data_IF_515283899167
#
_entry.id   IF_515283899167
#
_cell.length_a   1.000
_cell.length_b   1.000
_cell.length_c   1.000
_cell.angle_alpha   90.00
_cell.angle_beta   90.00
_cell.angle_gamma   90.00
#
_symmetry.space_group_name_H-M   'P 1'
#
loop_
_entity.id
_entity.type
_entity.pdbx_description
1 polymer ?
#
# COMPACT_ATOMS: atom_id res chain seq x y z
N UNK A 1 13.27 2.31 68.68
CA UNK A 1 12.41 2.00 67.91
C UNK A 1 12.40 1.02 66.89
N UNK A 2 13.04 -0.07 66.57
CA UNK A 2 11.49 -0.91 65.96
C UNK A 2 11.54 -0.21 64.32
N UNK A 3 11.88 -1.09 63.32
CA UNK A 3 12.26 -2.77 63.43
C UNK A 3 11.15 -3.21 62.32
N UNK A 4 11.24 -3.76 61.39
CA UNK A 4 10.67 -4.64 60.54
C UNK A 4 10.72 -4.85 59.39
N UNK A 5 10.57 -6.58 58.94
CA UNK A 5 11.45 -7.08 57.54
C UNK A 5 10.09 -7.51 56.82
N UNK A 6 10.41 -7.72 55.74
CA UNK A 6 10.01 -8.55 54.87
C UNK A 6 7.84 -8.31 54.39
N UNK A 7 7.95 -8.10 52.86
CA UNK A 7 7.45 -9.01 52.11
C UNK A 7 8.25 -8.92 50.69
N UNK A 8 8.78 -10.07 50.09
CA UNK A 8 8.60 -10.78 48.79
C UNK A 8 7.32 -11.27 48.75
N UNK A 9 7.03 -10.90 47.31
CA UNK A 9 5.87 -11.17 46.82
C UNK A 9 6.56 -11.43 45.37
N UNK A 10 6.70 -12.72 45.18
CA UNK A 10 6.69 -13.09 43.77
C UNK A 10 5.13 -13.44 43.03
N UNK A 11 4.74 -12.43 42.02
CA UNK A 11 3.87 -12.81 40.87
C UNK A 11 4.08 -13.90 39.88
N UNK A 12 4.26 -14.91 40.94
CA UNK A 12 3.77 -16.11 39.77
C UNK A 12 2.34 -16.63 39.97
N UNK A 13 1.26 -16.24 38.84
CA UNK A 13 1.02 -17.48 38.17
C UNK A 13 -0.18 -17.23 37.61
N UNK A 14 -0.08 -17.81 36.37
CA UNK A 14 -1.43 -17.98 35.40
C UNK A 14 -2.59 -17.28 35.20
N UNK A 15 -2.94 -16.04 33.88
CA UNK A 15 -4.02 -16.52 33.23
C UNK A 15 -3.86 -17.01 31.26
N UNK A 16 -3.86 -17.60 30.97
CA UNK A 16 -4.01 -18.44 29.60
C UNK A 16 -5.60 -17.37 29.46
N UNK A 17 -5.67 -17.20 28.76
CA UNK A 17 -6.53 -16.32 27.60
C UNK A 17 -5.63 -14.84 26.56
N UNK A 18 -6.11 -14.34 25.43
CA UNK A 18 -5.63 -13.59 24.50
C UNK A 18 -4.58 -13.02 24.57
N UNK A 19 -3.58 -13.83 23.80
CA UNK A 19 -2.30 -13.63 23.46
C UNK A 19 -2.37 -13.37 21.94
N UNK A 20 -3.46 -12.71 21.39
CA UNK A 20 -3.77 -12.65 19.85
C UNK A 20 -4.51 -10.87 20.06
N UNK A 21 -3.62 -10.40 18.52
CA UNK A 21 -4.14 -8.96 18.64
C UNK A 21 -3.99 -7.98 19.70
N UNK A 22 -2.44 -7.94 19.83
CA UNK A 22 -2.48 -6.12 20.69
C UNK A 22 -1.10 -5.60 19.74
N UNK A 23 -0.85 -6.08 18.62
CA UNK A 23 0.37 -5.47 17.44
C UNK A 23 -0.08 -5.59 15.77
N UNK A 24 -1.22 -5.47 15.55
CA UNK A 24 -1.82 -5.85 14.39
C UNK A 24 -0.96 -4.31 13.37
N UNK A 25 -0.85 -3.31 14.00
CA UNK A 25 -0.36 -2.20 13.48
C UNK A 25 0.99 -2.32 12.74
N UNK A 26 1.95 -2.95 13.24
CA UNK A 26 3.05 -4.12 13.31
C UNK A 26 2.94 -4.67 12.28
N UNK A 27 1.79 -5.38 11.35
CA UNK A 27 1.36 -6.18 10.06
C UNK A 27 0.80 -5.02 8.82
N UNK A 28 1.47 -3.72 9.25
CA UNK A 28 1.07 -2.41 8.35
C UNK A 28 2.53 -2.66 7.44
N UNK A 29 2.56 -2.02 5.53
CA UNK A 29 3.58 -2.10 5.28
C UNK A 29 4.60 -0.89 5.49
N UNK A 30 5.75 -1.14 6.11
CA UNK A 30 6.73 0.21 6.18
C UNK A 30 6.98 0.62 4.84
N UNK A 31 6.29 1.64 4.58
CA UNK A 31 6.27 2.95 3.46
C UNK A 31 7.15 3.95 3.48
N UNK A 32 7.81 4.64 3.16
CA UNK A 32 8.88 5.74 3.55
C UNK A 32 7.63 6.45 2.76
N UNK A 33 7.42 7.80 3.69
CA UNK A 33 6.65 8.85 2.69
C UNK A 33 7.90 10.02 2.76
N UNK A 34 7.47 10.28 1.08
CA UNK A 34 8.73 11.46 0.75
C UNK A 34 8.07 13.05 1.41
N UNK A 35 8.97 14.04 1.50
CA UNK A 35 8.36 15.47 2.14
C UNK A 35 7.24 15.88 1.13
N UNK A 36 6.46 16.52 1.85
CA UNK A 36 4.81 16.89 0.81
C UNK A 36 4.12 16.00 0.57
N UNK A 37 3.80 14.83 0.65
CA UNK A 37 3.42 13.93 0.27
C UNK A 37 2.13 13.52 1.84
N UNK A 38 0.86 13.20 1.21
CA UNK A 38 0.14 12.90 2.07
C UNK A 38 -0.39 11.07 1.54
N UNK A 39 -0.59 10.24 2.56
CA UNK A 39 -1.58 9.14 2.42
C UNK A 39 -3.04 9.47 2.52
N UNK A 40 -3.72 8.76 1.60
CA UNK A 40 -5.50 9.48 1.97
C UNK A 40 -5.77 7.92 2.35
N UNK A 41 -5.50 6.73 1.73
CA UNK A 41 -5.94 5.39 1.90
C UNK A 41 -4.54 4.41 2.16
N UNK A 42 -4.37 3.81 3.19
CA UNK A 42 -3.56 2.45 3.38
C UNK A 42 -4.28 1.68 3.85
N UNK A 43 -4.46 0.74 3.07
CA UNK A 43 -5.27 -0.65 2.89
C UNK A 43 -4.38 -1.62 2.91
N UNK A 44 -2.72 -1.07 2.26
CA UNK A 44 -1.65 -1.92 1.91
C UNK A 44 -1.20 -2.73 3.12
N UNK A 45 -1.80 -3.97 3.48
CA UNK A 45 -1.13 -4.80 4.50
C UNK A 45 0.09 -5.37 3.86
N UNK A 46 0.78 -6.14 5.34
CA UNK A 46 2.55 -6.41 4.83
C UNK A 46 1.99 -7.93 4.80
N UNK A 47 0.87 -8.38 3.85
CA UNK A 47 0.19 -9.66 3.43
C UNK A 47 0.40 -10.00 2.14
N UNK A 48 0.45 -11.35 1.68
CA UNK A 48 1.12 -11.68 0.25
C UNK A 48 -0.51 -11.84 -0.41
N UNK A 49 -0.89 -11.89 -1.80
CA UNK A 49 -2.29 -12.16 -2.39
C UNK A 49 -2.00 -14.16 -2.18
N UNK A 50 -3.28 -14.27 -2.18
CA UNK A 50 -3.56 -15.29 -2.02
C UNK A 50 -5.07 -16.74 -1.94
N UNK A 51 -5.90 -17.39 -2.15
CA UNK A 51 -6.98 -17.39 -1.95
C UNK A 51 -7.56 -17.43 -0.32
N UNK A 52 -6.15 -17.26 0.51
CA UNK A 52 -6.58 -17.54 2.31
C UNK A 52 -7.03 -15.86 2.35
N UNK A 53 -6.19 -14.91 1.71
CA UNK A 53 -5.90 -13.41 2.32
C UNK A 53 -6.62 -12.89 1.01
N UNK A 54 -7.26 -13.00 -0.07
CA UNK A 54 -7.93 -12.33 -1.10
C UNK A 54 -8.32 -11.21 -0.51
N UNK A 55 -9.86 -11.57 0.69
CA UNK A 55 -10.45 -10.65 1.43
C UNK A 55 -10.05 -9.43 1.68
N UNK A 56 -8.47 -8.91 1.54
CA UNK A 56 -7.81 -7.75 1.96
C UNK A 56 -7.55 -6.97 1.15
N UNK A 57 -7.55 -7.59 -0.24
CA UNK A 57 -7.15 -7.17 -1.47
C UNK A 57 -8.31 -6.58 -2.27
N UNK A 58 -9.71 -6.76 -1.58
CA UNK A 58 -11.09 -6.05 -2.16
C UNK A 58 -10.92 -4.75 -1.62
N UNK A 59 -11.06 -3.58 -3.06
CA UNK A 59 -11.56 -2.36 -2.67
C UNK A 59 -10.79 -1.54 -3.76
N UNK A 60 -11.98 -0.46 -4.00
CA UNK A 60 -11.23 0.18 -5.34
C UNK A 60 -9.49 0.88 -5.02
N UNK A 61 -9.00 0.88 -3.89
CA UNK A 61 -7.79 1.24 -3.52
C UNK A 61 -7.45 0.98 -2.46
N UNK A 62 -5.95 0.22 -2.80
CA UNK A 62 -5.15 -0.10 -1.51
C UNK A 62 -4.36 0.53 -0.60
N UNK A 63 -3.72 1.50 -1.55
CA UNK A 63 -3.26 2.83 -0.97
C UNK A 63 -2.94 3.97 -2.05
N UNK A 64 -3.28 4.95 -1.50
CA UNK A 64 -3.12 6.05 -2.35
C UNK A 64 -2.31 7.32 -1.57
N UNK A 65 -1.92 8.18 -2.50
CA UNK A 65 -1.05 8.93 -1.83
C UNK A 65 -0.99 10.43 -2.95
N UNK A 66 -0.75 11.72 -2.66
CA UNK A 66 -0.54 12.41 -3.33
C UNK A 66 -0.08 13.81 -2.41
N UNK A 67 0.64 14.51 -3.66
CA UNK A 67 1.61 15.79 -3.07
C UNK A 67 0.46 17.25 -3.78
N UNK A 68 -0.01 17.67 -2.66
CA UNK A 68 -0.37 19.22 -3.38
C UNK A 68 -0.09 20.21 -4.20
N UNK A 69 1.35 20.54 -3.88
CA UNK A 69 2.50 20.99 -4.47
C UNK A 69 2.75 21.15 -6.05
N UNK A 70 3.12 19.63 -5.78
CA UNK A 70 3.41 19.34 -7.43
C UNK A 70 2.27 18.75 -8.42
N UNK A 71 0.95 18.76 -7.84
CA UNK A 71 0.33 18.07 -7.85
C UNK A 71 -0.24 16.59 -9.23
N UNK A 72 1.06 16.22 -8.03
CA UNK A 72 1.40 14.38 -8.15
C UNK A 72 0.25 13.40 -7.35
N UNK A 73 -0.53 12.47 -7.88
CA UNK A 73 -1.06 11.29 -6.76
C UNK A 73 -0.31 10.26 -8.02
N UNK A 74 -1.00 9.06 -6.75
CA UNK A 74 -1.21 7.79 -7.38
C UNK A 74 -1.92 6.94 -6.49
N UNK A 75 -2.68 6.20 -7.35
CA UNK A 75 -3.75 5.02 -6.61
C UNK A 75 -3.29 3.18 -7.02
N UNK A 76 -2.94 2.83 -5.95
CA UNK A 76 -2.54 1.21 -6.15
C UNK A 76 -3.77 0.40 -5.76
N UNK A 77 -3.90 -0.39 -6.50
CA UNK A 77 -5.34 -1.64 -6.33
C UNK A 77 -5.13 -2.91 -7.07
N UNK A 78 -5.24 -4.31 -6.71
CA UNK A 78 -4.89 -5.37 -7.13
C UNK A 78 -6.30 -5.78 -8.16
N UNK A 79 -5.96 -6.09 -9.29
CA UNK A 79 -6.49 -6.04 -10.42
C UNK A 79 -6.13 -7.93 -11.29
N UNK A 80 -6.90 -8.86 -11.38
CA UNK A 80 -8.62 -8.42 -11.30
C UNK A 80 -8.82 -8.44 -9.85
N UNK A 81 -9.78 -7.79 -9.43
CA UNK A 81 -10.35 -7.71 -8.05
C UNK A 81 -11.05 -9.38 -7.64
N UNK A 82 -10.30 -9.65 -6.42
CA UNK A 82 -10.55 -11.12 -6.09
C UNK A 82 -9.57 -12.59 -6.69
N UNK A 83 -9.04 -12.07 -8.04
CA UNK A 83 -8.11 -12.90 -8.25
C UNK A 83 -6.90 -13.14 -7.72
N UNK A 84 -6.80 -14.49 -6.64
CA UNK A 84 -4.85 -15.15 -6.45
C UNK A 84 -4.24 -14.87 -7.29
N UNK A 85 -4.27 -14.62 -8.81
CA UNK A 85 -2.81 -14.71 -10.08
C UNK A 85 -3.59 -13.26 -10.53
N UNK A 86 -3.76 -12.21 -10.23
CA UNK A 86 -3.97 -10.92 -10.27
C UNK A 86 -2.80 -9.99 -10.14
N UNK A 87 -2.84 -8.90 -10.48
CA UNK A 87 -1.72 -7.93 -10.09
C UNK A 87 -2.18 -6.64 -9.68
N UNK A 88 -0.50 -5.65 -8.49
CA UNK A 88 -0.79 -4.74 -8.02
C UNK A 88 -0.66 -3.70 -9.57
N UNK A 89 -2.14 -3.45 -9.57
CA UNK A 89 -2.16 -2.20 -10.76
C UNK A 89 -1.66 -0.58 -10.03
N UNK A 90 -1.08 0.15 -10.37
CA UNK A 90 -0.83 1.87 -10.11
C UNK A 90 -0.76 2.36 -11.26
N UNK A 91 -2.02 3.36 -10.86
CA UNK A 91 -2.34 4.70 -11.92
C UNK A 91 -1.73 5.93 -11.56
N UNK A 92 -1.05 6.92 -12.15
CA UNK A 92 0.13 7.63 -11.80
C UNK A 92 -0.80 8.95 -12.31
N UNK A 93 -1.22 9.93 -11.59
CA UNK A 93 -2.38 11.02 -12.09
C UNK A 93 -1.65 12.09 -11.72
N UNK A 94 -1.87 13.16 -12.73
CA UNK A 94 -1.83 14.55 -12.39
C UNK A 94 -3.41 15.26 -11.55
N UNK A 95 -3.06 16.00 -10.48
CA UNK A 95 -3.97 16.59 -9.85
C UNK A 95 -4.17 17.99 -10.90
N UNK A 96 -5.82 18.47 -10.99
CA UNK A 96 -5.94 19.65 -11.73
C UNK A 96 -5.28 20.86 -10.89
N UNK A 97 -5.08 21.94 -11.13
CA UNK A 97 -4.62 23.32 -10.60
C UNK A 97 -6.09 23.95 -9.46
N UNK A 98 -5.79 24.14 -8.09
CA UNK A 98 -6.10 25.10 -7.10
C UNK A 98 -6.85 26.18 -7.53
N UNK A 99 -8.31 26.36 -7.85
CA UNK A 99 -9.05 27.66 -8.76
C UNK A 99 -8.51 28.35 -7.52
N UNK A 100 -7.69 29.64 -8.08
CA UNK A 100 -7.31 30.77 -6.99
C UNK A 100 -9.15 31.81 -7.62
N UNK A 101 -9.17 32.42 -6.36
CA UNK A 101 -10.24 33.28 -6.46
C UNK A 101 -10.74 33.99 -7.44
N UNK A 102 -12.06 33.88 -8.25
CA UNK A 102 -12.89 35.10 -9.03
C UNK A 102 -12.40 36.07 -9.23
N UNK A 103 -12.66 35.67 -11.24
CA UNK A 103 -12.33 37.00 -11.79
C UNK A 103 -11.27 35.98 -13.04
N UNK A 104 -11.75 35.74 -13.98
CA UNK A 104 -11.36 35.48 -15.44
C UNK A 104 -10.05 35.23 -15.24
N UNK A 105 -9.89 34.14 -14.98
CA UNK A 105 -8.35 33.50 -15.12
C UNK A 105 -9.08 31.96 -16.02
N UNK A 106 -8.32 32.28 -17.41
CA UNK A 106 -7.81 31.05 -18.04
C UNK A 106 -8.30 29.98 -17.42
N UNK A 107 -9.04 28.97 -17.65
CA UNK A 107 -8.65 27.42 -17.16
C UNK A 107 -7.75 26.65 -17.74
N UNK A 108 -6.89 25.93 -16.59
CA UNK A 108 -6.35 24.90 -17.26
C UNK A 108 -7.24 23.99 -17.62
N UNK A 109 -7.09 22.56 -17.56
CA UNK A 109 -7.57 21.43 -17.80
C UNK A 109 -8.52 21.09 -15.88
N UNK A 110 -9.50 21.14 -16.02
CA UNK A 110 -10.05 21.25 -14.82
C UNK A 110 -10.39 19.80 -14.32
N UNK A 111 -9.53 18.88 -15.01
CA UNK A 111 -9.43 17.49 -15.07
C UNK A 111 -8.65 17.15 -14.49
N UNK A 112 -8.49 15.67 -13.80
CA UNK A 112 -7.12 14.93 -13.27
C UNK A 112 -6.75 14.43 -15.05
N UNK A 113 -5.40 14.77 -14.94
CA UNK A 113 -4.72 14.25 -16.39
C UNK A 113 -4.07 12.86 -15.90
N UNK A 114 -4.38 11.69 -16.46
CA UNK A 114 -3.08 10.06 -16.56
C UNK A 114 -2.11 10.22 -16.94
N UNK A 115 -1.32 9.89 -16.56
CA UNK A 115 -0.08 10.27 -16.74
C UNK A 115 0.74 8.83 -17.34
N UNK A 116 0.66 7.69 -16.44
CA UNK A 116 0.87 6.14 -16.73
C UNK A 116 0.54 5.16 -15.40
N UNK A 117 0.28 3.96 -16.23
CA UNK A 117 -0.15 2.87 -15.00
C UNK A 117 1.34 2.01 -15.04
N UNK A 118 1.55 1.32 -14.06
CA UNK A 118 2.39 0.19 -13.49
C UNK A 118 2.18 -0.90 -12.79
N UNK A 119 2.62 -2.14 -13.33
CA UNK A 119 1.91 -3.33 -12.91
C UNK A 119 3.24 -3.90 -11.96
N UNK A 120 2.40 -5.02 -11.21
CA UNK A 120 3.58 -5.89 -10.46
C UNK A 120 2.90 -6.93 -9.84
N UNK A 121 3.63 -8.13 -9.64
CA UNK A 121 2.54 -9.17 -8.44
C UNK A 121 3.66 -9.40 -6.63
N UNK A 122 4.48 -8.28 -6.81
CA UNK A 122 5.57 -8.39 -5.73
C UNK A 122 5.43 -6.72 -4.90
N UNK A 123 4.87 -7.53 -3.90
CA UNK A 123 4.35 -5.86 -2.44
C UNK A 123 5.43 -5.16 -1.97
N UNK A 124 6.56 -6.10 -2.15
CA UNK A 124 8.13 -5.17 -2.07
C UNK A 124 8.67 -3.73 -3.30
N UNK A 125 8.23 -4.58 -4.80
CA UNK A 125 8.79 -3.99 -5.61
C UNK A 125 7.26 -2.93 -6.21
N UNK A 126 6.02 -3.13 -5.70
CA UNK A 126 5.29 -1.92 -5.21
C UNK A 126 5.73 -0.73 -4.22
N UNK A 127 6.22 -1.26 -3.25
CA UNK A 127 6.50 -0.10 -2.37
C UNK A 127 8.10 0.42 -3.19
N UNK A 128 8.89 0.20 -3.14
CA UNK A 128 10.06 0.35 -4.37
C UNK A 128 9.57 2.00 -4.96
N UNK A 129 8.62 1.21 -6.14
CA UNK A 129 7.62 1.94 -6.71
C UNK A 129 7.22 3.34 -6.64
N UNK A 130 6.43 2.92 -5.71
CA UNK A 130 5.91 4.26 -4.59
C UNK A 130 6.79 5.54 -3.84
N UNK A 131 7.82 4.67 -3.12
CA UNK A 131 8.99 5.42 -2.65
C UNK A 131 9.45 6.00 -3.83
N UNK A 132 9.93 5.63 -4.98
CA UNK A 132 10.80 6.08 -6.15
C UNK A 132 9.81 7.35 -7.09
N UNK A 133 8.61 7.03 -6.93
CA UNK A 133 7.76 8.10 -7.51
C UNK A 133 7.25 9.21 -6.81
N UNK A 134 7.51 9.52 -5.04
CA UNK A 134 7.48 10.39 -4.53
C UNK A 134 8.59 11.34 -3.95
N UNK A 135 9.64 10.10 -4.06
CA UNK A 135 11.04 11.12 -4.29
C UNK A 135 11.51 11.87 -6.05
N UNK A 136 11.26 11.12 -6.85
CA UNK A 136 11.80 11.50 -8.57
C UNK A 136 10.67 12.34 -9.22
N UNK A 137 9.06 12.12 -8.65
CA UNK A 137 8.07 12.52 -9.34
C UNK A 137 8.07 12.29 -10.76
N UNK A 138 8.76 11.31 -11.35
CA UNK A 138 8.88 10.51 -12.21
C UNK A 138 8.24 9.13 -11.99
N UNK A 139 6.99 8.61 -13.05
CA UNK A 139 7.03 7.46 -12.81
C UNK A 139 7.39 6.70 -14.11
N UNK A 140 7.62 5.41 -13.26
CA UNK A 140 8.62 4.07 -14.17
C UNK A 140 7.87 4.01 -15.39
N UNK A 141 8.71 3.54 -16.10
CA UNK A 141 8.56 2.88 -17.61
C UNK A 141 6.92 1.92 -17.73
N UNK A 142 6.48 2.09 -18.39
CA UNK A 142 5.09 1.11 -18.33
C UNK A 142 5.34 -0.67 -18.47
N UNK A 143 5.70 -0.76 -17.52
CA UNK A 143 5.50 -2.07 -17.45
C UNK A 143 3.91 -2.96 -17.44
N UNK A 144 3.26 -4.08 -18.71
CA UNK A 144 2.27 -4.98 -18.13
C UNK A 144 2.70 -6.04 -17.64
N UNK A 145 1.96 -6.60 -16.49
CA UNK A 145 2.22 -7.66 -15.53
C UNK A 145 2.42 -8.77 -16.49
N UNK A 146 3.61 -10.09 -16.74
CA UNK A 146 3.68 -10.89 -17.60
C UNK A 146 2.76 -11.73 -16.90
N UNK A 147 1.89 -12.47 -18.11
CA UNK A 147 1.09 -13.78 -17.66
C UNK A 147 1.82 -14.44 -17.03
N UNK A 148 1.26 -14.86 -16.32
CA UNK A 148 1.77 -16.18 -15.12
C UNK A 148 1.94 -17.22 -15.67
N UNK A 149 3.71 -17.55 -16.07
CA UNK A 149 4.18 -18.62 -16.28
C UNK A 149 3.33 -20.21 -16.40
N UNK A 150 2.85 -21.01 -17.65
CA UNK A 150 2.15 -22.15 -17.35
C UNK A 150 2.57 -22.48 -16.60
N UNK A 151 2.06 -23.72 -15.54
CA UNK A 151 2.80 -24.73 -14.87
C UNK A 151 3.90 -25.44 -15.69
N UNK A 152 4.88 -25.95 -15.08
CA UNK A 152 5.68 -26.53 -15.78
C UNK A 152 5.64 -27.89 -15.88
N UNK A 153 5.70 -27.81 -17.59
CA UNK A 153 5.21 -29.34 -17.96
C UNK A 153 6.29 -30.28 -17.10
N UNK A 154 5.26 -31.14 -16.25
CA UNK A 154 6.23 -32.31 -15.21
C UNK A 154 7.01 -33.19 -16.39
N UNK A 155 7.74 -33.66 -16.58
CA UNK A 155 8.47 -34.41 -17.11
C UNK A 155 7.83 -35.68 -16.93
N UNK A 156 6.34 -36.20 -17.39
CA UNK A 156 6.50 -37.73 -17.36
C UNK A 156 4.95 -37.55 -17.90
N UNK A 157 4.80 -37.89 -19.34
CA UNK A 157 3.58 -38.40 -20.06
C UNK A 157 4.11 -39.08 -21.49
N UNK A 158 4.99 -40.32 -21.49
CA UNK A 158 5.53 -41.05 -22.57
C UNK A 158 5.14 -42.75 -21.94
#
# INVERSE_FOLDING_TARGET
>A
MAGWRHLSTALVDDTKGDGFVRDHWRLLQPLRVAAGWRIDISSLYAVDPSPETMEWFYGSVLISGNDHHSRLSFDARWEPEGDPEGCYTVDFLRLPRPRKGTGNAVRGPDEVEFIGTWTTRSRPELVAVLESFMFTRTPPENIACPEPEPPAAGPDAV
#
